data_IF_483815692069
#
_entry.id   IF_483815692069
#
_cell.length_a   1.000
_cell.length_b   1.000
_cell.length_c   1.000
_cell.angle_alpha   90.00
_cell.angle_beta   90.00
_cell.angle_gamma   90.00
#
_symmetry.space_group_name_H-M   'P 1'
#
loop_
_entity.id
_entity.type
_entity.pdbx_description
1 polymer ?
#
# COMPACT_ATOMS: atom_id res chain seq x y z
N UNK A 1 -35.40 -43.23 15.10
CA UNK A 1 -34.74 -44.82 15.98
C UNK A 1 -34.05 -45.77 15.43
N UNK A 2 -33.01 -46.42 16.02
CA UNK A 2 -32.14 -47.31 14.68
C UNK A 2 -31.19 -46.67 13.72
N UNK A 3 -30.01 -47.27 13.49
CA UNK A 3 -28.72 -48.00 14.40
C UNK A 3 -27.62 -48.02 14.17
N UNK A 4 -26.36 -48.14 14.68
CA UNK A 4 -25.40 -47.69 14.41
C UNK A 4 -24.27 -48.57 13.81
N UNK A 5 -23.06 -48.55 13.54
CA UNK A 5 -21.84 -49.25 13.50
C UNK A 5 -21.99 -49.54 11.72
N UNK A 6 -20.68 -49.51 10.74
CA UNK A 6 -19.31 -49.17 11.57
C UNK A 6 -18.37 -49.97 10.45
N UNK A 7 -17.34 -48.75 9.88
CA UNK A 7 -15.88 -49.66 9.49
C UNK A 7 -14.67 -48.54 9.42
N UNK A 8 -13.63 -48.63 10.03
CA UNK A 8 -12.36 -48.21 9.83
C UNK A 8 -11.81 -48.59 8.64
N UNK A 9 -11.02 -47.54 7.70
CA UNK A 9 -9.90 -48.13 6.93
C UNK A 9 -9.09 -47.55 7.14
N UNK A 10 -8.03 -47.19 7.68
CA UNK A 10 -6.64 -47.03 7.68
C UNK A 10 -6.42 -47.21 6.44
N UNK A 11 -5.53 -46.70 5.93
CA UNK A 11 -3.97 -46.92 5.33
C UNK A 11 -3.57 -45.47 4.70
N UNK A 12 -1.89 -45.90 5.84
CA UNK A 12 -1.10 -44.92 5.70
C UNK A 12 -0.24 -45.33 4.96
N UNK A 13 0.18 -44.44 3.76
CA UNK A 13 1.28 -44.45 2.82
C UNK A 13 1.64 -43.22 2.36
N UNK A 14 2.48 -42.40 2.18
CA UNK A 14 4.33 -42.29 2.42
C UNK A 14 5.39 -41.36 2.11
N UNK A 15 5.45 -41.00 2.98
CA UNK A 15 6.58 -39.70 3.30
C UNK A 15 7.66 -39.92 2.04
N UNK A 16 8.06 -39.11 1.12
CA UNK A 16 9.22 -38.58 0.76
C UNK A 16 9.75 -37.38 0.68
N UNK A 17 10.21 -36.86 1.52
CA UNK A 17 11.83 -36.15 1.77
C UNK A 17 12.34 -35.50 0.33
N UNK A 18 12.45 -34.73 -0.23
CA UNK A 18 13.35 -34.26 -0.99
C UNK A 18 14.23 -33.28 -0.35
N UNK A 19 15.65 -33.18 -0.18
CA UNK A 19 16.56 -32.20 0.82
C UNK A 19 17.29 -31.92 -0.83
N UNK A 20 16.90 -30.47 -1.41
CA UNK A 20 17.87 -29.44 -1.98
C UNK A 20 18.60 -29.02 -1.56
N UNK A 21 19.98 -28.58 -1.41
CA UNK A 21 21.24 -28.17 -1.22
C UNK A 21 21.15 -26.88 -1.73
N UNK A 22 21.46 -25.06 -1.73
CA UNK A 22 21.51 -24.42 -2.12
C UNK A 22 22.99 -23.70 -1.89
N UNK A 23 24.12 -23.67 -2.54
CA UNK A 23 25.16 -23.25 -2.52
C UNK A 23 25.13 -21.92 -2.38
N UNK A 24 25.54 -20.79 -1.90
CA UNK A 24 25.40 -19.22 -1.53
C UNK A 24 26.84 -19.04 -1.39
N UNK A 25 27.27 -18.17 -2.68
CA UNK A 25 28.47 -17.51 -2.72
C UNK A 25 27.97 -15.72 -2.89
N UNK A 26 28.78 -15.33 -2.17
CA UNK A 26 28.77 -13.91 -1.80
C UNK A 26 30.28 -13.43 -2.43
N UNK A 27 29.97 -12.72 -3.67
CA UNK A 27 31.22 -11.96 -4.26
C UNK A 27 31.25 -10.63 -3.41
N UNK A 28 31.55 -10.35 -2.55
CA UNK A 28 32.09 -8.69 -2.02
C UNK A 28 33.59 -8.13 -3.23
N UNK A 29 33.58 -6.84 -3.79
CA UNK A 29 34.15 -6.42 -3.88
C UNK A 29 33.67 -4.56 -4.50
N UNK A 30 34.24 -3.68 -3.28
CA UNK A 30 35.51 -2.96 -3.01
C UNK A 30 35.35 -1.47 -3.54
N UNK A 31 34.98 -0.17 -2.85
CA UNK A 31 36.51 0.17 -1.87
C UNK A 31 37.06 1.21 -3.09
N UNK A 32 37.26 2.22 -2.71
CA UNK A 32 38.19 2.95 -3.30
C UNK A 32 38.14 4.78 -2.99
N UNK A 33 38.92 5.23 -2.02
CA UNK A 33 38.46 6.55 -2.01
C UNK A 33 40.27 7.04 -2.89
N UNK A 34 39.98 8.40 -3.12
CA UNK A 34 41.57 9.24 -3.69
C UNK A 34 41.90 10.32 -4.20
N UNK A 35 41.73 11.56 -4.05
CA UNK A 35 41.40 12.42 -4.69
C UNK A 35 42.95 13.00 -4.91
N UNK A 36 43.14 14.31 -5.77
CA UNK A 36 44.75 14.86 -5.94
C UNK A 36 44.58 15.74 -7.10
N UNK A 37 43.92 16.69 -7.85
CA UNK A 37 44.26 18.26 -8.21
C UNK A 37 45.37 18.87 -9.00
N UNK A 38 45.07 19.51 -10.26
CA UNK A 38 45.53 20.87 -10.18
C UNK A 38 45.62 20.93 -12.39
N UNK A 39 45.50 22.01 -12.82
CA UNK A 39 45.62 23.27 -12.65
C UNK A 39 44.99 23.91 -14.43
N UNK A 40 44.50 24.71 -14.29
CA UNK A 40 44.27 24.99 -15.39
C UNK A 40 43.19 26.98 -15.40
N UNK A 41 43.96 27.72 -15.03
CA UNK A 41 42.91 28.96 -14.99
C UNK A 41 43.15 29.80 -16.31
N UNK A 42 42.18 30.30 -17.18
CA UNK A 42 41.78 31.13 -17.56
C UNK A 42 40.05 31.85 -17.69
N UNK A 43 40.25 32.99 -18.06
CA UNK A 43 38.96 33.89 -17.88
C UNK A 43 37.87 34.49 -18.51
N UNK A 44 36.53 34.24 -18.03
CA UNK A 44 35.91 35.43 -18.88
C UNK A 44 34.76 35.08 -18.03
N UNK A 45 34.15 36.32 -17.37
CA UNK A 45 33.01 36.59 -16.79
C UNK A 45 31.54 37.54 -17.35
N UNK A 46 30.43 36.64 -17.68
CA UNK A 46 29.49 36.86 -17.80
C UNK A 46 28.56 36.38 -16.93
N UNK A 47 27.40 37.30 -16.89
CA UNK A 47 26.27 37.36 -15.31
C UNK A 47 25.34 36.12 -15.54
N UNK A 48 24.67 35.73 -14.21
CA UNK A 48 24.23 34.04 -13.53
C UNK A 48 23.31 33.65 -14.58
N UNK A 49 23.64 32.42 -15.21
CA UNK A 49 22.55 31.24 -14.92
C UNK A 49 21.49 31.40 -13.72
N UNK A 50 20.27 31.49 -13.54
CA UNK A 50 20.11 30.76 -12.77
C UNK A 50 19.93 29.24 -12.57
N UNK A 51 20.76 28.04 -12.66
CA UNK A 51 20.46 27.14 -13.14
C UNK A 51 20.63 26.51 -10.93
N UNK A 52 18.93 26.84 -10.60
CA UNK A 52 18.68 26.26 -9.26
C UNK A 52 18.84 24.48 -9.57
N UNK A 53 19.80 23.93 -8.49
CA UNK A 53 19.60 22.33 -8.36
C UNK A 53 18.46 21.63 -8.72
N UNK A 54 18.16 20.68 -9.01
CA UNK A 54 17.23 20.27 -9.32
C UNK A 54 17.42 19.23 -7.65
N UNK A 55 16.37 19.33 -6.99
CA UNK A 55 16.20 18.35 -5.82
C UNK A 55 15.54 17.25 -6.37
N UNK A 56 16.48 16.52 -5.93
CA UNK A 56 15.83 15.10 -5.68
C UNK A 56 15.25 14.76 -4.51
N UNK A 57 14.10 14.10 -3.88
CA UNK A 57 13.40 13.33 -2.90
C UNK A 57 13.80 14.04 -1.89
N UNK A 58 13.00 14.55 -1.67
CA UNK A 58 12.44 14.54 0.40
C UNK A 58 11.38 13.73 0.46
N UNK A 59 11.05 13.08 1.68
CA UNK A 59 9.60 12.27 1.96
C UNK A 59 8.87 12.41 1.41
N UNK A 60 8.37 11.72 -0.08
CA UNK A 60 7.03 12.24 -0.69
C UNK A 60 6.12 12.45 0.03
N UNK A 61 6.00 13.94 0.66
CA UNK A 61 4.16 13.78 1.38
C UNK A 61 3.10 13.71 0.25
N UNK A 62 2.33 12.68 0.36
CA UNK A 62 1.25 12.32 -0.59
C UNK A 62 0.73 14.03 -0.82
N UNK A 63 0.58 14.19 -2.42
CA UNK A 63 -0.38 15.47 -2.84
C UNK A 63 -1.91 15.04 -2.79
N UNK A 64 -2.14 16.33 -1.70
CA UNK A 64 -3.92 16.27 -1.46
C UNK A 64 -4.45 17.52 -2.10
N UNK A 65 -3.43 18.21 -3.18
CA UNK A 65 -3.83 19.29 -3.70
C UNK A 65 -5.34 18.68 -4.58
N UNK A 66 -5.07 17.84 -5.42
CA UNK A 66 -6.52 17.11 -6.03
C UNK A 66 -7.54 16.45 -4.94
N UNK A 67 -8.98 16.03 -5.44
CA UNK A 67 -9.29 15.30 -5.02
C UNK A 67 -10.50 14.39 -5.88
N UNK A 68 -10.21 13.30 -6.34
CA UNK A 68 -10.57 12.19 -7.61
C UNK A 68 -12.27 12.00 -6.67
N UNK A 69 -12.34 11.43 -5.62
CA UNK A 69 -14.02 11.13 -5.18
C UNK A 69 -13.81 11.40 -3.40
N UNK A 70 -14.86 12.13 -3.10
CA UNK A 70 -15.10 11.92 -1.87
C UNK A 70 -16.08 10.56 -1.55
N UNK A 71 -16.08 9.71 -0.27
CA UNK A 71 -16.80 8.84 -0.68
C UNK A 71 -17.02 8.71 1.12
N UNK A 72 -18.25 8.60 1.66
CA UNK A 72 -19.09 8.74 2.85
C UNK A 72 -19.38 7.04 3.21
N UNK A 73 -18.20 7.16 4.23
CA UNK A 73 -18.33 6.12 5.53
C UNK A 73 -19.40 5.97 6.83
N UNK A 74 -19.70 4.99 7.11
CA UNK A 74 -20.56 4.24 7.81
C UNK A 74 -20.10 5.57 9.27
N UNK A 75 -21.23 5.50 10.47
CA UNK A 75 -20.00 6.50 11.40
C UNK A 75 -19.70 7.69 11.55
N UNK A 76 -19.85 8.68 10.00
CA UNK A 76 -19.58 9.94 10.02
C UNK A 76 -17.97 9.95 9.77
N UNK A 77 -17.32 9.15 9.15
CA UNK A 77 -16.43 9.19 8.27
C UNK A 77 -16.16 9.32 6.69
N UNK A 78 -15.22 10.43 6.35
CA UNK A 78 -15.20 10.45 4.96
C UNK A 78 -13.93 10.32 4.57
N UNK A 79 -14.32 9.72 3.31
CA UNK A 79 -12.39 9.04 2.78
C UNK A 79 -12.32 10.37 1.44
N UNK A 80 -11.38 11.17 1.32
CA UNK A 80 -11.14 11.61 0.23
C UNK A 80 -9.92 11.21 -0.22
N UNK A 81 -10.17 10.84 -1.29
CA UNK A 81 -9.11 10.07 -2.65
C UNK A 81 -8.92 10.75 -3.17
N UNK A 82 -6.88 11.12 -3.20
CA UNK A 82 -6.60 12.35 -3.98
C UNK A 82 -5.80 11.97 -5.16
N UNK A 83 -4.73 10.14 -5.05
CA UNK A 83 -4.36 9.84 -6.10
C UNK A 83 -4.26 8.43 -6.26
N UNK A 84 -3.97 7.91 -7.19
CA UNK A 84 -4.10 6.24 -7.28
C UNK A 84 -2.95 6.42 -8.55
N UNK A 85 -1.93 6.07 -7.96
CA UNK A 85 -0.84 6.06 -9.03
C UNK A 85 -0.14 4.78 -9.31
N UNK A 86 0.27 4.00 -10.45
CA UNK A 86 1.40 3.00 -11.03
C UNK A 86 3.15 3.69 -10.58
N UNK A 87 3.56 3.04 -10.26
CA UNK A 87 4.85 2.84 -10.05
C UNK A 87 6.12 1.73 -10.81
N UNK A 88 6.91 2.16 -11.29
CA UNK A 88 7.96 1.00 -12.04
C UNK A 88 7.97 0.08 -11.37
N UNK A 89 7.47 -0.27 -10.15
CA UNK A 89 7.91 -1.36 -9.55
C UNK A 89 6.60 -2.60 -9.48
N UNK A 90 5.70 -2.07 -10.15
CA UNK A 90 4.74 -2.48 -10.53
C UNK A 90 3.56 -3.05 -9.32
N UNK A 91 3.48 -1.54 -8.62
CA UNK A 91 2.79 -1.41 -7.55
C UNK A 91 1.53 -0.18 -7.96
N UNK A 92 0.61 0.20 -7.21
CA UNK A 92 -0.55 0.93 -7.80
C UNK A 92 -0.86 1.83 -5.84
N UNK A 93 -0.70 2.84 -5.58
CA UNK A 93 -0.31 3.54 -4.39
C UNK A 93 -1.51 4.24 -4.45
N UNK A 94 -2.71 3.86 -3.85
CA UNK A 94 -3.34 5.09 -3.91
C UNK A 94 -3.25 5.66 -2.39
N UNK A 95 -3.71 7.22 -2.49
CA UNK A 95 -3.10 7.82 -1.56
C UNK A 95 -4.90 9.06 -1.32
N UNK A 96 -4.94 9.34 0.58
CA UNK A 96 -6.35 9.93 0.14
C UNK A 96 -6.02 10.46 2.11
N UNK A 97 -7.19 11.07 2.23
CA UNK A 97 -7.30 11.57 3.94
C UNK A 97 -8.67 11.09 4.45
N UNK A 98 -8.54 10.20 5.10
CA UNK A 98 -9.49 10.11 6.23
C UNK A 98 -10.24 11.56 7.26
N UNK A 99 -11.40 12.03 7.43
CA UNK A 99 -11.70 13.10 7.85
C UNK A 99 -13.20 12.70 8.98
N UNK A 100 -12.96 12.83 10.34
CA UNK A 100 -14.28 12.42 11.12
C UNK A 100 -15.17 14.13 11.08
N UNK A 101 -16.68 13.97 10.58
CA UNK A 101 -17.24 14.59 10.36
C UNK A 101 -18.68 14.25 11.34
N UNK A 102 -18.66 13.40 11.92
CA UNK A 102 -20.02 12.85 13.28
C UNK A 102 -20.56 13.77 13.94
N UNK A 103 -19.37 14.85 14.31
CA UNK A 103 -20.18 15.94 15.81
C UNK A 103 -19.41 15.54 16.82
N UNK A 104 -18.86 14.71 17.02
CA UNK A 104 -17.77 13.75 18.11
C UNK A 104 -16.83 12.75 17.62
N UNK A 105 -15.56 13.02 18.71
CA UNK A 105 -14.65 12.05 18.96
C UNK A 105 -15.28 10.18 18.10
N UNK A 106 -14.50 9.69 17.55
CA UNK A 106 -14.86 8.28 16.62
C UNK A 106 -13.51 7.86 16.63
N UNK A 107 -13.46 6.35 16.99
CA UNK A 107 -12.78 5.23 16.60
C UNK A 107 -12.84 4.94 15.27
N UNK A 108 -11.69 4.53 14.86
CA UNK A 108 -12.02 3.66 13.15
C UNK A 108 -12.54 2.41 13.36
N UNK A 109 -13.38 2.44 12.57
CA UNK A 109 -14.02 0.41 13.04
C UNK A 109 -12.99 -0.34 12.57
N UNK A 110 -13.49 -1.19 13.60
CA UNK A 110 -11.90 -2.65 12.68
C UNK A 110 -11.92 -3.31 11.64
N UNK A 111 -13.13 -3.10 11.46
CA UNK A 111 -13.55 -4.01 9.95
C UNK A 111 -12.35 -3.23 8.91
N UNK A 112 -12.37 -1.89 8.81
CA UNK A 112 -11.22 -1.23 8.04
C UNK A 112 -10.08 -2.33 7.81
N UNK A 113 -9.77 -3.11 9.01
CA UNK A 113 -7.94 -3.67 8.73
C UNK A 113 -8.79 -4.85 7.96
N UNK A 114 -10.28 -5.20 7.95
CA UNK A 114 -10.01 -6.70 7.10
C UNK A 114 -10.58 -7.51 8.00
N UNK A 115 -10.64 -9.19 7.90
CA UNK A 115 -11.01 -10.49 8.36
C UNK A 115 -9.50 -11.26 8.83
N UNK A 116 -8.42 -11.03 7.98
CA UNK A 116 -7.04 -11.82 7.67
C UNK A 116 -6.34 -11.71 9.36
N UNK A 117 -6.45 -12.90 9.82
CA UNK A 117 -5.73 -13.05 10.96
C UNK A 117 -4.15 -12.72 11.27
N UNK A 118 -3.84 -12.63 10.00
CA UNK A 118 -2.33 -11.94 10.41
C UNK A 118 -2.41 -10.48 10.37
N UNK A 119 -3.27 -9.84 9.91
CA UNK A 119 -3.37 -8.64 9.38
C UNK A 119 -3.60 -7.63 11.51
N UNK A 120 -4.80 -8.77 11.57
CA UNK A 120 -5.31 -7.87 13.09
C UNK A 120 -4.01 -8.36 14.04
N UNK A 121 -3.18 -9.06 13.87
CA UNK A 121 -1.75 -8.92 14.93
C UNK A 121 -1.11 -7.75 14.82
N UNK A 122 -1.04 -6.72 13.45
CA UNK A 122 -0.49 -5.65 13.33
C UNK A 122 -1.16 -4.32 13.58
N UNK A 123 -2.29 -4.56 14.21
CA UNK A 123 -2.96 -3.21 15.18
C UNK A 123 -3.84 -3.39 13.87
N UNK A 124 -4.75 -1.88 14.28
CA UNK A 124 -5.33 -0.99 13.12
C UNK A 124 -5.02 -0.41 11.83
N UNK A 125 -5.35 -0.63 10.69
CA UNK A 125 -5.08 -0.52 9.34
C UNK A 125 -6.07 -0.23 8.42
N UNK A 126 -6.07 -0.06 7.24
CA UNK A 126 -6.68 -0.37 6.49
C UNK A 126 -6.66 -1.02 5.16
N UNK A 127 -6.12 -2.40 5.48
CA UNK A 127 -5.56 -3.54 4.72
C UNK A 127 -7.38 -4.07 4.11
N UNK A 128 -8.63 -3.58 4.81
CA UNK A 128 -9.66 -4.22 4.03
C UNK A 128 -9.80 -3.11 2.95
N UNK A 129 -9.48 -2.19 2.55
CA UNK A 129 -9.51 -1.56 1.52
C UNK A 129 -9.19 -2.62 0.38
N UNK A 130 -9.97 -2.59 -0.65
CA UNK A 130 -9.73 -3.47 -1.99
C UNK A 130 -10.37 -2.41 -3.28
N UNK A 131 -9.58 -3.16 -4.36
CA UNK A 131 -10.08 -2.42 -5.77
C UNK A 131 -10.35 -3.50 -6.59
N UNK A 132 -11.33 -3.35 -7.26
CA UNK A 132 -12.18 -4.07 -8.18
C UNK A 132 -11.99 -3.43 -9.99
N UNK A 133 -10.99 -4.06 -10.22
CA UNK A 133 -11.14 -4.09 -12.00
C UNK A 133 -11.94 -4.74 -12.38
N UNK A 134 -13.35 -4.16 -13.35
CA UNK A 134 -14.50 -4.76 -13.44
C UNK A 134 -14.17 -5.61 -15.37
N UNK A 135 -13.11 -4.50 -16.15
CA UNK A 135 -12.80 -4.99 -17.02
C UNK A 135 -12.54 -6.65 -16.95
N UNK A 136 -11.03 -6.74 -16.00
CA UNK A 136 -10.03 -7.52 -16.05
C UNK A 136 -11.17 -8.52 -14.88
N UNK A 137 -12.01 -8.78 -14.41
CA UNK A 137 -13.01 -9.18 -13.47
C UNK A 137 -12.15 -9.64 -11.71
N UNK A 138 -11.31 -8.79 -11.64
CA UNK A 138 -9.94 -9.17 -10.79
C UNK A 138 -10.30 -8.44 -9.41
N UNK A 139 -10.09 -8.53 -8.32
CA UNK A 139 -10.13 -7.96 -6.82
C UNK A 139 -8.68 -7.90 -6.78
N UNK A 140 -8.11 -6.82 -6.34
CA UNK A 140 -6.87 -6.54 -5.65
C UNK A 140 -7.35 -5.76 -4.35
N UNK A 141 -6.43 -6.50 -3.26
CA UNK A 141 -6.12 -6.22 -1.56
C UNK A 141 -4.81 -5.73 -1.58
N UNK A 142 -4.96 -4.97 -0.71
CA UNK A 142 -3.92 -4.36 0.24
C UNK A 142 -2.72 -5.43 -0.30
N UNK A 143 -1.39 -5.02 -0.04
CA UNK A 143 0.25 -5.75 0.03
C UNK A 143 0.06 -6.28 1.48
N UNK A 144 1.05 -7.58 1.45
CA UNK A 144 1.48 -7.64 2.74
C UNK A 144 2.81 -8.03 2.51
N UNK A 145 3.80 -7.01 3.02
CA UNK A 145 5.35 -7.60 3.76
C UNK A 145 5.58 -9.39 4.38
N UNK A 146 6.95 -9.78 3.82
CA UNK A 146 7.13 -10.52 4.60
C UNK A 146 6.94 -11.57 5.76
N UNK A 147 6.42 -10.20 6.62
CA UNK A 147 5.76 -10.75 8.19
C UNK A 147 4.43 -10.30 8.17
N UNK A 148 3.53 -10.27 7.19
CA UNK A 148 1.75 -10.05 7.19
C UNK A 148 1.73 -8.50 7.55
N UNK A 149 2.72 -7.66 7.90
CA UNK A 149 2.29 -6.12 7.32
C UNK A 149 1.71 -6.19 6.13
N UNK A 150 0.16 -5.07 7.07
CA UNK A 150 -0.34 -4.58 5.64
C UNK A 150 0.69 -3.30 5.09
N UNK A 151 0.96 -3.37 3.71
CA UNK A 151 1.39 -1.99 3.17
C UNK A 151 0.12 -0.59 2.90
N UNK A 152 -0.19 -0.42 4.56
CA UNK A 152 -0.89 1.03 4.31
C UNK A 152 -1.00 1.88 5.67
N UNK A 153 -0.97 2.97 5.94
CA UNK A 153 -1.11 3.21 6.71
C UNK A 153 -1.91 2.20 8.21
N UNK A 154 -1.07 2.46 9.05
CA UNK A 154 -1.39 1.75 10.73
C UNK A 154 -1.53 2.90 11.82
N UNK A 155 -1.69 2.07 12.71
CA UNK A 155 -1.70 2.87 13.97
C UNK A 155 -2.96 3.89 13.97
N UNK A 156 -3.75 3.73 13.36
CA UNK A 156 -4.98 4.58 13.18
C UNK A 156 -5.44 4.88 14.34
N UNK A 157 -5.35 6.24 15.59
CA UNK A 157 -6.61 6.24 16.56
C UNK A 157 -7.63 6.91 16.77
N UNK A 158 -7.95 7.41 17.54
CA UNK A 158 -10.00 8.14 17.28
C UNK A 158 -9.35 9.57 17.18
N UNK A 159 -10.34 10.00 16.09
CA UNK A 159 -10.13 11.14 15.72
C UNK A 159 -10.91 12.32 16.42
N UNK A 160 -11.25 13.17 17.03
CA UNK A 160 -11.95 14.59 17.19
C UNK A 160 -12.96 14.84 16.43
N UNK A 161 -13.77 15.58 16.41
CA UNK A 161 -14.67 16.16 14.96
C UNK A 161 -13.98 16.85 14.76
N UNK A 162 -14.04 16.85 13.04
CA UNK A 162 -13.38 17.89 12.09
C UNK A 162 -12.08 17.26 11.95
N UNK A 163 -11.71 16.42 12.74
CA UNK A 163 -10.28 15.68 12.23
C UNK A 163 -9.42 15.07 11.18
N UNK A 164 -8.43 14.74 10.74
CA UNK A 164 -8.11 14.40 9.64
C UNK A 164 -6.96 14.06 9.25
N UNK A 165 -6.75 12.75 9.29
CA UNK A 165 -5.41 12.20 8.82
C UNK A 165 -5.27 11.55 7.24
N UNK A 166 -4.31 11.90 6.91
CA UNK A 166 -3.92 11.54 5.60
C UNK A 166 -3.62 9.98 5.04
N UNK A 167 -3.76 9.01 4.70
CA UNK A 167 -3.50 7.62 4.46
C UNK A 167 -3.11 7.40 3.05
N UNK A 168 -2.27 6.36 3.01
CA UNK A 168 -1.83 5.57 1.67
C UNK A 168 -2.45 4.08 1.89
N UNK A 169 -2.04 3.06 0.77
CA UNK A 169 -2.59 1.99 0.74
C UNK A 169 -1.89 1.58 -0.64
N UNK A 170 -1.02 0.45 -0.57
CA UNK A 170 -0.77 -0.07 -1.86
C UNK A 170 -1.12 -1.55 -2.17
N UNK A 171 -1.27 -1.51 -3.46
CA UNK A 171 -1.73 -2.49 -4.58
C UNK A 171 -1.09 -3.07 -5.59
N UNK A 172 -1.05 -4.58 -5.75
CA UNK A 172 -0.79 -5.26 -7.11
C UNK A 172 -1.13 -3.94 -8.23
N UNK A 173 -0.58 -3.47 -8.99
CA UNK A 173 -0.75 -2.84 -10.38
C UNK A 173 -1.59 -3.58 -11.05
N UNK A 174 -2.90 -2.98 -11.16
CA UNK A 174 -3.46 -3.51 -12.52
C UNK A 174 -2.63 -3.01 -13.89
N UNK A 175 -3.06 -4.28 -15.26
CA UNK A 175 -2.60 -4.12 -16.28
C UNK A 175 -2.50 -2.54 -16.89
N UNK A 176 -1.29 -2.31 -17.78
CA UNK A 176 -1.65 -0.96 -18.18
C UNK A 176 -2.57 -0.57 -18.95
N UNK A 177 -3.27 -1.27 -19.61
CA UNK A 177 -4.66 -1.27 -20.39
C UNK A 177 -6.05 -0.62 -19.51
N UNK A 178 -6.07 -0.56 -17.94
CA UNK A 178 -6.89 -0.71 -17.05
C UNK A 178 -6.65 0.77 -16.23
N UNK A 179 -8.01 1.96 -16.81
CA UNK A 179 -7.62 3.64 -16.93
C UNK A 179 -8.27 3.30 -15.43
N UNK A 180 -9.30 2.48 -14.68
CA UNK A 180 -10.06 2.77 -13.67
C UNK A 180 -10.44 1.38 -12.82
N UNK A 181 -10.77 1.95 -11.81
CA UNK A 181 -10.95 0.68 -10.51
C UNK A 181 -12.30 1.22 -9.64
N UNK A 182 -13.00 0.08 -9.18
CA UNK A 182 -13.85 0.68 -8.24
C UNK A 182 -13.38 0.59 -7.20
N UNK A 183 -12.95 1.51 -6.11
CA UNK A 183 -12.39 1.20 -4.79
C UNK A 183 -13.89 0.59 -3.55
N UNK A 184 -13.51 -0.01 -2.80
CA UNK A 184 -14.45 -0.75 -1.68
C UNK A 184 -13.52 -0.52 -0.62
N UNK A 185 -14.52 0.34 0.21
CA UNK A 185 -14.11 0.61 1.91
C UNK A 185 -14.93 -0.08 2.63
N UNK A 186 -14.63 -0.98 3.30
CA UNK A 186 -15.64 -1.49 4.84
C UNK A 186 -16.46 -0.59 5.62
N UNK A 187 -17.76 -0.64 4.99
CA UNK A 187 -18.87 0.60 5.71
C UNK A 187 -18.95 1.27 5.11
N UNK A 188 -18.20 1.80 3.62
CA UNK A 188 -18.89 3.07 3.02
C UNK A 188 -19.20 2.37 1.59
N UNK A 189 -19.55 3.50 1.10
CA UNK A 189 -20.20 3.31 -0.71
C UNK A 189 -18.94 2.64 -1.53
N UNK A 190 -18.97 1.64 -2.62
CA UNK A 190 -18.01 2.00 -3.76
C UNK A 190 -18.25 2.83 -4.12
N UNK A 191 -16.79 3.48 -4.91
CA UNK A 191 -16.98 4.57 -6.02
C UNK A 191 -15.71 4.02 -6.96
N UNK A 192 -16.19 4.42 -8.16
CA UNK A 192 -14.63 4.20 -9.48
C UNK A 192 -13.91 5.72 -8.93
N UNK A 193 -12.83 5.15 -9.53
CA UNK A 193 -11.31 6.38 -9.73
C UNK A 193 -10.85 5.58 -10.79
N UNK A 194 -10.05 6.76 -11.46
CA UNK A 194 -8.88 6.82 -12.27
C UNK A 194 -8.02 6.80 -11.36
N UNK A 195 -7.26 5.55 -12.46
CA UNK A 195 -5.54 5.58 -11.98
C UNK A 195 -4.68 5.64 -13.30
N UNK A 196 -3.65 6.26 -12.75
CA UNK A 196 -2.51 6.48 -14.05
C UNK A 196 -1.38 5.72 -13.56
#
# INVERSE_FOLDING_TARGET
>A
MSLWHGAKARRAAGAALAVVVLSVSLSACGGGDGGGTKEGTSASSSAPGDDKPKEEDGPTVPDTSKTLVTIDGSNGFQFLIHSAERDGGGFLTVNGTIKNVSGKRQAPRIDWSGQETQVKRTGRSLAGITLVDRAEKKRYYVLRDTEGYPLTTTGIDAFDDGESVTFFAQFPAPPDATSQVDIQIPGATSATIEIS
#
